data_IF_405706692655
#
_entry.id   IF_405706692655
#
_cell.length_a   1.000
_cell.length_b   1.000
_cell.length_c   1.000
_cell.angle_alpha   90.00
_cell.angle_beta   90.00
_cell.angle_gamma   90.00
#
_symmetry.space_group_name_H-M   'P 1'
#
loop_
_entity.id
_entity.type
_entity.pdbx_description
1 polymer ?
#
# COMPACT_ATOMS: atom_id res chain seq x y z
N UNK A 1 -4.02 4.27 10.91
CA UNK A 1 -3.97 3.38 11.29
C UNK A 1 -5.24 3.10 10.57
N UNK A 2 -6.79 3.86 10.70
CA UNK A 2 -7.67 3.58 10.50
C UNK A 2 -8.48 3.84 9.36
N UNK A 3 -7.47 4.61 8.54
CA UNK A 3 -7.78 5.18 7.02
C UNK A 3 -7.83 4.10 6.43
N UNK A 4 -5.88 3.66 6.88
CA UNK A 4 -5.64 2.31 5.53
C UNK A 4 -6.26 1.09 6.05
N UNK A 5 -7.14 1.16 7.24
CA UNK A 5 -8.16 -0.24 7.23
C UNK A 5 -9.65 0.13 6.16
N UNK A 6 -9.67 1.06 6.34
CA UNK A 6 -11.26 1.66 5.55
C UNK A 6 -10.83 1.99 3.77
N UNK A 7 -9.77 1.91 4.05
CA UNK A 7 -9.32 2.47 2.37
C UNK A 7 -8.61 1.44 1.49
N UNK A 8 -7.58 1.21 2.29
CA UNK A 8 -6.68 0.05 1.46
C UNK A 8 -6.94 -1.91 2.20
N UNK A 9 -7.84 -1.45 3.23
CA UNK A 9 -8.23 -2.96 3.49
C UNK A 9 -6.62 -3.72 4.54
N UNK A 10 -5.46 -2.80 5.23
CA UNK A 10 -4.37 -2.78 5.41
C UNK A 10 -5.01 -2.94 7.29
N UNK A 11 -5.09 -4.76 7.61
CA UNK A 11 -5.87 -4.37 8.92
C UNK A 11 -4.82 -4.40 10.36
N UNK A 12 -4.81 -4.23 11.27
CA UNK A 12 -3.87 -3.77 12.12
C UNK A 12 -4.22 -5.40 12.91
N UNK A 13 -2.42 -5.88 12.99
CA UNK A 13 -2.49 -7.64 14.00
C UNK A 13 -3.46 -7.87 14.87
N UNK A 14 -4.09 -6.59 15.64
CA UNK A 14 -4.99 -6.52 17.23
C UNK A 14 -5.50 -5.21 16.91
N UNK A 15 -7.09 -5.23 17.59
CA UNK A 15 -7.20 -3.65 17.31
C UNK A 15 -6.15 -2.72 18.89
N UNK A 16 -6.34 -1.60 18.19
CA UNK A 16 -5.23 -0.36 18.33
C UNK A 16 -4.12 -0.51 17.87
N UNK A 17 -3.75 -1.83 17.38
CA UNK A 17 -2.61 -1.84 16.59
C UNK A 17 -1.78 -1.21 15.43
N UNK A 18 -0.66 -0.34 15.37
CA UNK A 18 -0.21 0.30 14.29
C UNK A 18 0.34 -0.16 13.27
N UNK A 19 0.45 -1.76 13.34
CA UNK A 19 1.54 -2.68 12.57
C UNK A 19 0.28 -3.68 12.14
N UNK A 20 0.59 -4.14 10.47
CA UNK A 20 0.17 -5.04 10.02
C UNK A 20 1.50 -6.40 9.28
N UNK A 21 1.34 -7.43 9.78
CA UNK A 21 2.26 -8.61 9.03
C UNK A 21 1.43 -9.46 8.13
N UNK A 22 2.09 -8.18 6.88
CA UNK A 22 1.44 -9.51 5.72
C UNK A 22 2.31 -11.17 5.39
N UNK A 23 1.57 -11.87 5.78
CA UNK A 23 1.79 -13.14 5.54
C UNK A 23 2.47 -13.53 4.42
N UNK A 24 3.34 -14.40 4.11
CA UNK A 24 3.55 -14.92 2.93
C UNK A 24 4.21 -16.20 2.49
N UNK A 25 4.46 -17.00 1.54
CA UNK A 25 5.42 -18.21 1.61
C UNK A 25 6.53 -18.32 0.40
N UNK A 26 7.56 -18.49 0.97
CA UNK A 26 8.88 -18.88 0.16
C UNK A 26 8.79 -19.50 -0.76
N UNK A 27 9.12 -18.81 -2.27
CA UNK A 27 8.87 -19.50 -3.59
C UNK A 27 9.44 -20.65 -3.27
N UNK A 28 10.71 -21.25 -2.80
CA UNK A 28 11.43 -22.32 -3.09
C UNK A 28 10.87 -23.57 -2.21
N UNK A 29 10.41 -22.98 -0.84
CA UNK A 29 9.78 -24.02 -0.09
C UNK A 29 8.58 -23.35 0.48
N UNK A 30 7.65 -23.60 0.30
CA UNK A 30 6.13 -23.22 0.79
C UNK A 30 5.86 -23.36 1.49
N UNK A 31 6.00 -24.56 2.43
CA UNK A 31 6.04 -24.98 3.90
C UNK A 31 6.76 -23.50 4.97
N UNK A 32 7.72 -22.93 4.63
CA UNK A 32 8.39 -21.82 4.98
C UNK A 32 7.28 -20.45 4.62
N UNK A 33 6.88 -19.77 6.06
CA UNK A 33 6.34 -18.88 6.27
C UNK A 33 6.63 -17.70 6.70
N UNK A 34 6.89 -16.72 5.68
CA UNK A 34 7.55 -15.22 5.44
C UNK A 34 6.44 -13.93 6.29
N UNK A 35 7.07 -13.27 6.54
CA UNK A 35 6.28 -11.80 6.99
C UNK A 35 7.24 -10.43 6.53
N UNK A 36 5.99 -9.48 5.72
CA UNK A 36 6.32 -8.32 6.11
C UNK A 36 5.96 -7.51 6.72
N UNK A 37 6.11 -6.57 7.50
CA UNK A 37 6.12 -5.64 8.72
C UNK A 37 5.95 -4.55 7.72
N UNK A 38 4.64 -4.41 8.08
CA UNK A 38 4.20 -2.69 7.55
C UNK A 38 3.60 -1.76 9.00
N UNK A 39 4.43 -1.07 9.57
CA UNK A 39 3.78 -0.36 10.46
C UNK A 39 3.87 1.76 10.31
N UNK A 40 3.03 1.74 10.90
CA UNK A 40 2.93 3.27 10.83
C UNK A 40 3.24 4.08 12.43
N UNK A 41 4.65 4.63 12.43
CA UNK A 41 5.11 5.81 13.37
C UNK A 41 4.19 7.16 13.62
N UNK A 42 4.85 7.69 15.18
CA UNK A 42 4.08 8.82 14.82
C UNK A 42 4.71 9.90 14.66
N UNK A 43 4.30 11.05 13.52
CA UNK A 43 4.98 12.01 12.35
C UNK A 43 6.14 12.58 13.60
N UNK A 44 6.43 12.75 14.52
CA UNK A 44 7.68 13.22 15.64
C UNK A 44 8.39 12.03 16.23
N UNK A 45 8.38 10.80 15.26
CA UNK A 45 9.42 9.69 15.85
C UNK A 45 10.88 9.98 15.18
N UNK A 46 11.42 9.64 16.28
CA UNK A 46 13.55 9.61 15.34
C UNK A 46 13.65 7.95 15.49
N UNK A 47 13.11 7.25 14.95
CA UNK A 47 13.01 5.63 14.81
C UNK A 47 14.07 5.99 13.50
N UNK A 48 13.39 6.48 12.58
CA UNK A 48 14.03 6.81 11.11
C UNK A 48 15.28 7.42 10.84
N UNK A 49 15.75 7.91 12.02
CA UNK A 49 16.91 8.87 11.83
C UNK A 49 18.69 8.12 11.38
N UNK A 50 19.03 8.41 10.45
CA UNK A 50 19.05 9.65 9.77
C UNK A 50 18.41 9.93 8.17
N UNK A 51 17.45 9.01 8.21
CA UNK A 51 17.07 8.61 6.78
C UNK A 51 15.90 10.02 6.16
N UNK A 52 16.51 9.92 5.00
CA UNK A 52 15.74 11.16 4.19
C UNK A 52 14.42 10.55 3.52
N UNK A 53 14.28 9.54 3.27
CA UNK A 53 13.48 8.69 2.51
C UNK A 53 12.49 9.12 1.24
N UNK A 54 13.39 8.34 0.03
CA UNK A 54 12.63 8.98 -1.09
C UNK A 54 12.47 7.77 -1.95
N UNK A 55 11.41 6.90 -1.02
CA UNK A 55 10.74 5.89 -1.42
C UNK A 55 9.25 5.57 -1.51
N UNK A 56 8.95 4.99 -2.40
CA UNK A 56 7.48 4.90 -2.28
C UNK A 56 6.86 3.30 -2.03
N UNK A 57 5.82 3.07 -1.73
CA UNK A 57 5.11 1.95 -1.42
C UNK A 57 4.11 2.16 -2.44
N UNK A 58 4.42 0.76 -3.11
CA UNK A 58 3.66 -0.12 -4.06
C UNK A 58 2.48 -0.61 -3.90
N UNK A 59 1.24 -0.82 -4.11
CA UNK A 59 -0.01 -2.13 -3.32
C UNK A 59 -0.06 -2.81 -5.30
N UNK A 60 -0.42 -3.67 -4.93
CA UNK A 60 -1.39 -4.85 -6.17
C UNK A 60 -2.13 -4.64 -5.93
N UNK A 61 -3.46 -4.17 -7.22
CA UNK A 61 -4.91 -3.54 -6.67
C UNK A 61 -5.13 -5.21 -7.91
N UNK A 62 -7.07 -5.30 -7.71
CA UNK A 62 -7.54 -6.07 -8.83
C UNK A 62 -8.27 -4.99 -9.44
N UNK A 63 -8.84 -4.30 -9.54
CA UNK A 63 -9.53 -2.99 -10.13
C UNK A 63 -9.11 -1.78 -9.96
N UNK A 64 -8.06 -1.38 -10.60
CA UNK A 64 -8.12 0.00 -10.40
C UNK A 64 -8.96 1.10 -10.79
N UNK A 65 -9.42 1.42 -12.10
CA UNK A 65 -10.33 2.39 -11.91
C UNK A 65 -11.93 1.84 -11.24
N UNK A 66 -11.94 1.14 -10.72
CA UNK A 66 -12.71 1.04 -10.05
C UNK A 66 -12.56 1.47 -8.14
N UNK A 67 -11.46 0.95 -7.95
CA UNK A 67 -11.01 1.74 -7.04
C UNK A 67 -10.93 2.82 -7.03
N UNK A 68 -9.78 3.99 -7.20
CA UNK A 68 -9.82 4.97 -7.63
C UNK A 68 -11.14 5.97 -7.75
N UNK A 69 -12.02 5.28 -8.33
CA UNK A 69 -12.96 6.02 -8.56
C UNK A 69 -13.73 6.11 -7.04
N UNK A 70 -14.11 4.83 -6.32
CA UNK A 70 -14.20 4.98 -5.19
C UNK A 70 -13.41 5.67 -3.94
N UNK A 71 -11.69 5.69 -4.40
CA UNK A 71 -11.39 6.96 -3.02
C UNK A 71 -11.79 7.88 -3.33
N UNK A 72 -11.77 8.49 -4.84
CA UNK A 72 -12.00 10.02 -5.01
C UNK A 72 -13.44 10.07 -4.32
N UNK A 73 -14.58 9.28 -4.33
CA UNK A 73 -15.78 9.79 -3.66
C UNK A 73 -15.91 9.82 -2.53
N UNK A 74 -14.84 8.64 -1.32
CA UNK A 74 -14.70 8.78 -0.39
C UNK A 74 -13.35 10.07 0.22
N UNK A 75 -13.55 10.91 -0.60
CA UNK A 75 -12.39 12.08 -0.20
C UNK A 75 -10.87 11.50 -0.44
N UNK A 76 -10.48 10.83 -0.90
CA UNK A 76 -8.55 10.70 -0.87
C UNK A 76 -8.56 11.58 -1.73
N UNK A 77 -7.06 11.88 -1.69
CA UNK A 77 -6.68 12.69 -2.29
C UNK A 77 -6.13 11.83 -3.58
N UNK A 78 -6.81 11.95 -4.97
CA UNK A 78 -6.24 11.04 -6.26
C UNK A 78 -5.70 11.46 -6.86
N UNK A 79 -4.22 11.51 -7.66
CA UNK A 79 -3.52 12.19 -8.71
C UNK A 79 -4.38 11.90 -9.83
N UNK A 80 -4.27 12.58 -11.09
CA UNK A 80 -5.44 12.45 -11.85
C UNK A 80 -4.02 11.73 -12.79
N UNK A 81 -2.70 12.20 -12.77
CA UNK A 81 -1.79 10.89 -13.69
C UNK A 81 -2.59 9.55 -13.70
N UNK A 82 -2.52 8.84 -14.95
CA UNK A 82 -2.44 7.24 -14.71
C UNK A 82 -1.31 7.14 -15.87
N UNK A 83 -0.48 5.79 -15.84
CA UNK A 83 0.10 4.66 -16.94
C UNK A 83 -0.54 3.84 -16.54
N UNK A 84 -0.13 3.46 -18.14
CA UNK A 84 -0.39 1.69 -18.26
C UNK A 84 0.85 1.50 -19.53
N UNK A 85 1.34 0.40 -19.44
CA UNK A 85 2.12 -0.91 -19.27
C UNK A 85 1.77 -1.75 -19.77
N UNK A 86 3.35 -2.63 -20.30
CA UNK A 86 3.75 -4.18 -20.22
C UNK A 86 3.16 -4.68 -19.07
N UNK A 87 3.41 -4.03 -17.97
CA UNK A 87 2.84 -5.00 -16.53
C UNK A 87 2.22 -4.27 -16.02
N UNK A 88 1.05 -3.26 -16.79
CA UNK A 88 -0.90 -3.61 -15.78
C UNK A 88 -0.58 -1.87 -16.18
N UNK A 89 -1.50 -1.49 -15.31
CA UNK A 89 -1.96 0.21 -15.00
C UNK A 89 -1.74 0.03 -13.82
N UNK A 90 -1.23 1.45 -13.47
CA UNK A 90 -0.49 2.02 -12.58
C UNK A 90 -1.72 3.58 -12.58
N UNK A 91 -1.78 4.11 -10.77
CA UNK A 91 -2.31 4.79 -10.25
C UNK A 91 -1.55 5.26 -9.10
N UNK A 92 -1.99 6.62 -8.62
CA UNK A 92 -1.75 7.06 -7.59
C UNK A 92 -1.86 8.08 -6.54
N UNK A 93 -2.42 7.65 -5.01
CA UNK A 93 -2.87 7.93 -4.44
C UNK A 93 -2.50 8.98 -3.06
N UNK A 94 -2.70 10.13 -2.48
CA UNK A 94 -2.14 10.48 -1.23
C UNK A 94 -2.44 10.18 0.02
N UNK A 95 -2.10 9.72 0.95
CA UNK A 95 -2.62 9.20 2.37
C UNK A 95 -2.58 10.62 3.33
N UNK A 96 -2.95 10.38 4.43
CA UNK A 96 -3.43 11.51 5.43
C UNK A 96 -1.83 12.06 5.85
N UNK A 97 -0.98 11.78 5.96
CA UNK A 97 0.63 12.01 6.02
C UNK A 97 1.59 12.52 4.64
N UNK A 98 0.47 12.57 3.91
CA UNK A 98 1.32 13.39 2.65
C UNK A 98 1.85 12.46 2.01
N UNK A 99 1.70 11.06 1.70
CA UNK A 99 2.35 10.18 1.39
C UNK A 99 2.17 9.60 -0.07
N UNK A 100 3.00 10.02 -1.10
CA UNK A 100 2.38 9.46 -2.45
C UNK A 100 2.34 7.77 -2.27
N UNK A 101 1.13 7.22 -2.72
CA UNK A 101 1.14 5.75 -2.88
C UNK A 101 0.94 5.44 -4.20
N UNK A 102 1.69 4.17 -4.52
CA UNK A 102 1.51 3.76 -6.44
C UNK A 102 0.48 2.62 -6.36
N UNK A 103 -0.59 2.15 -7.04
CA UNK A 103 -1.71 1.53 -7.15
C UNK A 103 -1.10 0.75 -7.89
N UNK A 104 -1.33 -0.45 -8.10
CA UNK A 104 -0.63 -1.73 -9.66
C UNK A 104 -2.10 -2.46 -9.98
N UNK A 105 -2.29 -2.42 -10.59
CA UNK A 105 -3.13 -2.98 -11.27
C UNK A 105 -2.57 -4.08 -12.54
N UNK A 106 -1.85 -5.64 -12.21
CA UNK A 106 -1.24 -6.74 -13.58
C UNK A 106 -2.02 -6.37 -14.09
N UNK A 107 -1.31 -6.72 -15.77
CA UNK A 107 -1.67 -7.50 -16.67
C UNK A 107 -1.17 -9.09 -16.51
N UNK A 108 -2.44 -9.55 -16.11
CA UNK A 108 -2.54 -11.07 -16.19
C UNK A 108 -1.67 -11.20 -14.55
N UNK A 109 -1.39 -12.79 -14.82
CA UNK A 109 -0.53 -13.24 -13.19
C UNK A 109 0.76 -12.19 -13.30
N UNK A 110 1.59 -12.01 -12.29
CA UNK A 110 2.18 -11.82 -12.28
C UNK A 110 3.60 -12.39 -12.57
N UNK A 111 4.64 -12.63 -12.56
CA UNK A 111 5.74 -13.45 -12.60
C UNK A 111 6.19 -13.94 -11.30
#
# INVERSE_FOLDING_TARGET
MPWYTTHLGVKPETEGSSTTMFQWREKDDTKQVGYTVWSIFPHDTKYFDPSASSFMINFRVKDLDRLLDQLKREGVKVDDKREEDDYGKFGWIIDPEGNRIELWEPKGEPP
#
